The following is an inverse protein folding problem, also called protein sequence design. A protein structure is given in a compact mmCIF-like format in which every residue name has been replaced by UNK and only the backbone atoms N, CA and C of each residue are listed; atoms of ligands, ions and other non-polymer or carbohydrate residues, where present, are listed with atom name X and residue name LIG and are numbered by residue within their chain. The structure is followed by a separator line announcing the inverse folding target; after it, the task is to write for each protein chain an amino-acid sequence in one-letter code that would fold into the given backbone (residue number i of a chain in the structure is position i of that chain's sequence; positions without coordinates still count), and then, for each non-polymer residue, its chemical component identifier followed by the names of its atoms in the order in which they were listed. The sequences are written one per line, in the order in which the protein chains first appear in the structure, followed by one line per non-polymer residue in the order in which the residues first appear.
data_IF_909299307659
#
_entry.id   IF_909299307659
#
_cell.length_a   1.000
_cell.length_b   1.000
_cell.length_c   1.000
_cell.angle_alpha   90.00
_cell.angle_beta   90.00
_cell.angle_gamma   90.00
#
_symmetry.space_group_name_H-M   'P 1'
#
loop_
_entity.id
_entity.type
_entity.pdbx_description
1 polymer ?
#
# COMPACT_ATOMS: atom_id res chain seq x y z
N UNK A 1 63.36 47.03 3.02
CA UNK A 1 63.25 45.94 4.13
C UNK A 1 61.70 45.41 4.04
N UNK A 2 61.26 44.40 3.35
CA UNK A 2 60.14 44.14 3.37
C UNK A 2 60.06 42.66 4.41
N UNK A 3 59.65 42.59 5.14
CA UNK A 3 60.21 41.69 6.49
C UNK A 3 59.38 40.37 6.19
N UNK A 4 60.30 39.47 5.59
CA UNK A 4 59.78 37.87 5.36
C UNK A 4 59.03 37.47 6.87
N UNK A 5 57.90 37.57 7.04
CA UNK A 5 57.54 36.83 8.33
C UNK A 5 56.56 35.54 7.45
N UNK A 6 57.37 34.52 7.52
CA UNK A 6 56.71 33.14 7.07
C UNK A 6 55.64 32.39 8.43
N UNK A 7 54.60 33.07 8.01
CA UNK A 7 53.43 32.54 9.48
C UNK A 7 53.54 30.91 9.08
N UNK A 8 53.46 30.98 10.72
CA UNK A 8 53.64 29.07 10.68
C UNK A 8 52.33 27.94 9.76
N UNK A 9 52.71 27.17 9.68
CA UNK A 9 51.33 26.61 8.91
C UNK A 9 50.04 26.49 9.22
N UNK A 10 50.22 26.14 10.69
CA UNK A 10 49.10 26.13 11.69
C UNK A 10 48.04 28.01 11.67
N UNK A 11 49.23 28.89 11.62
CA UNK A 11 48.75 30.11 11.61
C UNK A 11 48.41 30.78 10.19
N UNK A 12 48.91 30.06 9.17
CA UNK A 12 48.49 30.27 8.04
C UNK A 12 46.52 29.65 7.66
N UNK A 13 46.61 28.60 8.29
CA UNK A 13 45.76 27.37 8.44
C UNK A 13 44.46 28.06 8.98
N UNK A 14 44.77 28.45 10.31
CA UNK A 14 43.57 29.35 11.24
C UNK A 14 43.00 30.65 10.64
N UNK A 15 44.45 30.86 10.20
CA UNK A 15 44.08 32.85 9.25
C UNK A 15 42.83 32.31 8.24
N UNK A 16 43.25 31.46 7.35
CA UNK A 16 42.39 30.57 6.25
C UNK A 16 40.99 30.80 6.22
N UNK A 17 41.01 29.77 7.78
CA UNK A 17 39.56 29.33 8.17
C UNK A 17 38.83 30.27 9.02
N UNK A 18 39.39 31.25 9.39
CA UNK A 18 38.70 32.37 10.20
C UNK A 18 38.08 33.28 9.11
N UNK A 19 39.14 33.63 8.33
CA UNK A 19 38.73 34.31 6.97
C UNK A 19 37.35 33.74 6.25
N UNK A 20 37.41 32.65 5.67
CA UNK A 20 36.48 31.90 5.03
C UNK A 20 35.07 32.21 6.21
N UNK A 21 35.31 31.59 6.89
CA UNK A 21 33.83 31.46 7.86
C UNK A 21 33.45 33.25 8.08
N UNK A 22 34.05 34.19 8.29
CA UNK A 22 33.62 35.55 8.17
C UNK A 22 33.03 35.89 6.93
N UNK A 23 34.11 35.16 5.72
CA UNK A 23 33.21 35.55 4.64
C UNK A 23 31.79 34.90 4.51
N UNK A 24 31.76 33.41 4.52
CA UNK A 24 30.57 32.86 5.08
C UNK A 24 29.34 33.24 5.31
N UNK A 25 30.14 33.85 6.82
CA UNK A 25 28.80 34.63 7.63
C UNK A 25 28.20 36.29 7.08
N UNK A 26 29.27 36.97 6.39
CA UNK A 26 28.66 38.02 6.04
C UNK A 26 27.65 37.90 4.62
N UNK A 27 28.46 36.64 3.52
CA UNK A 27 27.48 36.19 2.12
C UNK A 27 26.27 35.56 2.59
N UNK A 28 26.19 35.07 4.15
CA UNK A 28 24.85 34.65 4.57
C UNK A 28 23.70 35.50 4.74
N UNK A 29 24.42 36.64 5.81
CA UNK A 29 23.90 38.03 6.38
C UNK A 29 23.12 38.79 5.31
N UNK A 30 24.37 39.17 4.30
CA UNK A 30 23.55 39.45 2.51
C UNK A 30 22.35 38.70 2.53
N UNK A 31 22.70 37.53 1.79
CA UNK A 31 21.52 36.85 1.00
C UNK A 31 20.11 36.79 1.77
N UNK A 32 20.42 36.89 3.87
CA UNK A 32 18.92 36.76 4.56
C UNK A 32 18.15 38.53 4.13
N UNK A 33 19.14 39.64 4.08
CA UNK A 33 18.90 40.98 3.74
C UNK A 33 18.21 40.83 2.57
N UNK A 34 18.78 40.29 1.51
CA UNK A 34 18.69 40.22 0.31
C UNK A 34 17.16 39.75 0.60
N UNK A 35 16.98 38.56 0.49
CA UNK A 35 15.63 38.02 0.46
C UNK A 35 14.69 38.23 1.02
N UNK A 36 14.72 38.76 2.66
CA UNK A 36 13.79 39.97 3.30
C UNK A 36 13.16 40.36 1.86
N UNK A 37 13.67 41.80 1.58
CA UNK A 37 13.74 42.94 0.82
C UNK A 37 13.13 42.58 -0.45
N UNK A 38 13.40 41.52 -1.04
CA UNK A 38 12.39 40.89 -2.33
C UNK A 38 11.23 40.43 -1.95
N UNK A 39 10.96 39.81 -0.48
CA UNK A 39 9.90 39.30 -0.45
C UNK A 39 8.25 40.00 -0.44
N UNK A 40 8.43 41.67 -1.47
CA UNK A 40 7.17 42.19 -1.32
C UNK A 40 6.34 41.71 -2.73
N UNK A 41 5.33 42.04 -2.36
CA UNK A 41 4.27 41.78 -3.36
C UNK A 41 4.44 41.41 -4.95
N UNK A 42 3.74 39.70 -5.24
CA UNK A 42 3.81 39.20 -6.42
C UNK A 42 2.71 39.91 -7.16
N UNK A 43 2.85 40.33 -8.73
CA UNK A 43 1.83 40.71 -9.46
C UNK A 43 2.35 41.40 -10.78
N UNK A 44 3.81 41.58 -10.77
CA UNK A 44 4.05 42.11 -11.58
C UNK A 44 5.43 41.46 -12.69
N UNK A 45 5.90 41.64 -13.99
CA UNK A 45 6.92 41.46 -14.57
C UNK A 45 8.55 41.51 -13.77
N UNK A 46 8.62 42.92 -13.05
CA UNK A 46 9.69 42.49 -12.25
C UNK A 46 10.04 41.95 -11.26
N UNK A 47 8.29 40.52 -10.76
CA UNK A 47 8.37 39.74 -10.06
C UNK A 47 9.18 38.76 -10.80
N UNK A 48 9.29 38.24 -11.51
CA UNK A 48 10.02 37.15 -12.17
C UNK A 48 11.70 37.37 -12.08
N UNK A 49 12.15 38.41 -12.83
CA UNK A 49 13.85 38.70 -12.42
C UNK A 49 14.29 38.95 -10.98
N UNK A 50 13.39 39.53 -10.07
CA UNK A 50 13.63 39.58 -8.53
C UNK A 50 13.80 37.96 -8.18
N UNK A 51 12.57 37.19 -8.56
CA UNK A 51 12.46 35.94 -8.49
C UNK A 51 13.68 35.04 -8.65
N UNK A 52 14.05 35.48 -9.67
CA UNK A 52 15.55 34.75 -10.48
C UNK A 52 16.41 35.27 -9.58
N UNK A 53 16.88 36.24 -9.68
CA UNK A 53 17.85 36.95 -8.79
C UNK A 53 18.05 36.38 -7.15
N UNK A 54 16.81 36.33 -6.40
CA UNK A 54 17.05 35.79 -5.02
C UNK A 54 17.32 34.52 -5.27
N UNK A 55 16.88 33.45 -6.24
CA UNK A 55 17.18 32.23 -6.41
C UNK A 55 18.95 32.22 -6.75
N UNK A 56 19.55 32.63 -7.98
CA UNK A 56 20.70 33.22 -7.51
C UNK A 56 21.79 33.43 -6.63
N UNK A 57 21.49 33.89 -5.91
CA UNK A 57 21.82 34.98 -5.10
C UNK A 57 21.42 33.30 -3.52
N UNK A 58 20.73 33.06 -3.25
CA UNK A 58 20.55 31.95 -2.34
C UNK A 58 21.39 30.49 -2.79
N UNK A 59 21.14 30.26 -4.58
CA UNK A 59 21.68 29.44 -4.81
C UNK A 59 23.80 29.54 -4.94
N UNK A 60 23.88 30.80 -5.01
CA UNK A 60 25.52 31.03 -4.75
C UNK A 60 25.83 31.06 -3.41
N UNK A 61 24.76 31.27 -1.92
CA UNK A 61 25.30 31.19 -0.70
C UNK A 61 25.48 29.91 -0.30
N UNK A 62 24.65 29.05 -0.98
CA UNK A 62 24.33 27.58 -0.60
C UNK A 62 25.69 26.86 -1.17
N UNK A 63 26.23 27.17 -2.42
CA UNK A 63 27.68 26.42 -2.95
C UNK A 63 28.74 26.81 -2.23
N UNK A 64 28.95 28.38 -2.36
CA UNK A 64 30.09 28.77 -1.59
C UNK A 64 30.22 28.71 -0.27
N UNK A 65 29.49 28.29 0.75
CA UNK A 65 29.47 28.18 2.43
C UNK A 65 28.49 27.36 2.69
N UNK A 66 27.00 27.34 2.77
CA UNK A 66 26.29 26.90 3.66
C UNK A 66 25.98 25.40 3.55
N UNK A 67 26.74 24.90 2.40
CA UNK A 67 26.76 23.49 2.18
C UNK A 67 28.21 23.11 2.94
N UNK A 68 28.81 23.66 3.64
CA UNK A 68 29.84 23.47 4.87
C UNK A 68 28.82 23.24 6.06
N UNK A 69 28.15 23.52 6.53
CA UNK A 69 27.12 23.62 7.71
C UNK A 69 26.23 22.33 7.89
N UNK A 70 26.41 21.34 6.24
CA UNK A 70 25.21 20.13 6.43
C UNK A 70 25.83 19.30 7.39
N UNK A 71 25.01 18.46 8.02
CA UNK A 71 24.80 17.81 9.30
C UNK A 71 24.80 18.74 10.64
N UNK A 72 24.92 19.56 10.91
CA UNK A 72 25.10 20.26 11.82
C UNK A 72 23.63 21.45 12.17
N UNK A 73 23.51 21.71 13.32
CA UNK A 73 22.28 22.74 13.74
C UNK A 73 22.70 23.72 13.30
N UNK A 74 23.68 24.32 13.04
CA UNK A 74 24.22 25.49 11.88
C UNK A 74 23.26 25.28 10.72
N UNK A 75 22.80 24.72 10.11
CA UNK A 75 22.18 24.63 8.91
C UNK A 75 20.73 24.86 9.29
N UNK A 76 20.37 24.54 10.16
CA UNK A 76 18.95 24.70 10.47
C UNK A 76 18.92 25.94 11.17
N UNK A 77 19.77 26.48 11.98
CA UNK A 77 19.70 28.05 12.27
C UNK A 77 19.72 28.88 11.05
N UNK A 78 20.60 28.88 9.78
CA UNK A 78 20.52 29.31 8.35
C UNK A 78 19.32 29.43 7.45
N UNK A 79 18.77 28.30 7.71
CA UNK A 79 17.61 28.49 6.80
C UNK A 79 15.98 29.40 7.88
N UNK A 80 16.35 29.46 9.07
CA UNK A 80 14.95 30.05 9.83
C UNK A 80 15.42 31.64 9.52
N UNK A 81 16.08 32.27 9.12
CA UNK A 81 15.76 33.97 9.24
C UNK A 81 15.94 33.98 7.40
N UNK A 82 15.57 33.30 6.70
CA UNK A 82 15.65 33.06 5.24
C UNK A 82 13.95 32.91 4.91
N UNK A 83 13.34 32.39 6.12
CA UNK A 83 11.64 32.21 6.15
C UNK A 83 11.51 30.78 5.86
N UNK A 84 12.25 29.69 6.14
CA UNK A 84 11.74 28.43 6.42
C UNK A 84 11.04 28.18 7.63
N UNK A 85 10.39 27.21 8.14
CA UNK A 85 10.14 27.38 9.40
C UNK A 85 10.45 25.55 9.95
N UNK A 86 11.75 25.76 10.70
CA UNK A 86 12.44 24.57 10.75
C UNK A 86 12.44 24.19 12.40
N UNK A 87 11.82 22.79 12.27
CA UNK A 87 11.57 22.80 13.80
C UNK A 87 13.31 22.79 14.83
N UNK A 88 13.42 21.80 16.16
CA UNK A 88 14.30 21.35 16.87
C UNK A 88 14.78 19.99 16.46
N UNK A 89 15.78 19.43 16.80
CA UNK A 89 16.62 17.70 16.88
C UNK A 89 15.98 17.71 14.95
N UNK A 90 16.44 18.60 14.18
CA UNK A 90 16.59 18.88 12.78
C UNK A 90 18.19 18.01 12.02
N UNK A 91 17.88 17.03 11.36
CA UNK A 91 19.40 16.52 10.73
C UNK A 91 19.27 16.42 9.41
N UNK A 92 20.05 17.56 9.28
CA UNK A 92 19.83 17.85 7.51
C UNK A 92 20.87 17.97 6.73
N UNK A 93 21.76 16.87 5.66
CA UNK A 93 22.79 16.57 5.30
C UNK A 93 22.51 16.90 4.02
N UNK A 94 23.60 17.48 3.12
CA UNK A 94 24.38 17.74 1.63
C UNK A 94 22.95 17.83 0.82
N UNK A 95 21.80 18.72 1.51
CA UNK A 95 21.10 18.93 0.21
C UNK A 95 21.43 19.92 -0.69
N UNK A 96 20.22 19.98 -1.61
CA UNK A 96 20.30 20.52 -2.66
C UNK A 96 19.98 22.04 -2.07
N UNK A 97 20.04 23.66 -2.43
CA UNK A 97 19.78 24.93 -1.95
C UNK A 97 18.03 24.90 -2.19
N UNK A 98 18.17 25.41 -0.91
CA UNK A 98 16.45 25.55 -1.05
C UNK A 98 16.35 26.88 -1.93
N UNK A 99 15.56 27.27 -2.68
CA UNK A 99 15.30 28.12 -2.97
C UNK A 99 14.20 29.02 -2.97
N UNK A 100 13.25 28.25 -2.21
CA UNK A 100 12.27 29.65 -1.64
C UNK A 100 12.15 28.72 -0.25
N UNK A 101 13.16 29.40 0.52
CA UNK A 101 12.76 28.97 2.51
C UNK A 101 11.38 29.08 2.92
N UNK A 102 11.29 30.34 2.49
CA UNK A 102 9.79 30.34 3.07
C UNK A 102 8.33 29.67 2.73
N UNK A 103 8.49 28.85 1.76
CA UNK A 103 7.87 27.72 1.47
C UNK A 103 8.02 26.30 1.54
N UNK A 104 8.92 26.26 2.64
CA UNK A 104 9.33 25.03 3.19
C UNK A 104 9.03 25.32 5.10
N UNK A 105 8.31 24.14 5.44
CA UNK A 105 8.03 23.44 7.05
C UNK A 105 8.66 22.51 7.20
N UNK A 106 9.48 22.18 8.21
CA UNK A 106 10.41 21.47 8.67
C UNK A 106 10.40 20.88 10.01
N UNK A 107 9.15 19.56 10.51
CA UNK A 107 9.03 19.48 12.31
C UNK A 107 10.12 19.70 12.98
N UNK A 108 9.55 18.91 14.01
CA UNK A 108 10.87 18.30 14.95
C UNK A 108 11.11 17.28 14.70
N UNK A 109 12.34 16.98 14.91
CA UNK A 109 13.09 15.51 14.77
C UNK A 109 13.00 15.15 13.36
N UNK A 110 12.89 15.94 12.47
CA UNK A 110 13.18 15.51 10.75
C UNK A 110 14.78 14.95 10.30
N UNK A 111 14.84 13.99 9.60
CA UNK A 111 16.24 13.55 9.17
C UNK A 111 16.50 13.55 7.78
N UNK A 112 16.67 14.66 7.03
CA UNK A 112 16.97 15.26 5.41
C UNK A 112 18.26 14.05 5.28
N UNK A 113 18.03 12.80 5.06
CA UNK A 113 19.36 12.16 4.40
C UNK A 113 20.11 12.36 3.38
N UNK A 114 21.72 12.34 2.75
CA UNK A 114 22.28 12.65 2.34
C UNK A 114 22.11 12.81 0.83
N UNK A 115 21.97 14.16 0.21
CA UNK A 115 21.39 14.60 -1.15
C UNK A 115 20.36 14.19 -1.54
N UNK A 116 19.33 14.13 -0.74
CA UNK A 116 18.00 14.25 -0.13
C UNK A 116 17.55 15.82 -0.86
N UNK A 117 16.48 16.17 -1.61
CA UNK A 117 16.27 17.75 -2.20
C UNK A 117 15.03 17.77 -1.81
N UNK A 118 14.75 18.90 -1.14
CA UNK A 118 13.47 19.53 -0.91
C UNK A 118 12.97 21.00 -2.18
N UNK A 119 12.34 20.67 -3.05
CA UNK A 119 12.20 21.73 -4.36
C UNK A 119 10.61 22.22 -4.08
N UNK A 120 10.40 23.56 -3.77
CA UNK A 120 9.07 23.87 -3.79
C UNK A 120 8.55 24.76 -4.70
N UNK A 121 9.60 24.75 -6.23
CA UNK A 121 9.16 24.99 -7.45
C UNK A 121 9.57 24.42 -8.61
N UNK A 122 9.11 24.32 -10.12
CA UNK A 122 10.45 24.03 -10.58
C UNK A 122 9.87 24.87 -12.01
N UNK A 123 10.44 25.13 -13.03
CA UNK A 123 10.04 25.63 -14.12
C UNK A 123 9.46 24.66 -15.56
N UNK A 124 8.45 25.00 -15.97
CA UNK A 124 7.90 23.79 -16.95
C UNK A 124 7.54 24.84 -18.38
N UNK A 125 6.92 24.39 -19.24
CA UNK A 125 6.20 24.97 -20.56
C UNK A 125 4.84 26.37 -20.00
N UNK A 126 4.53 26.11 -18.80
CA UNK A 126 3.70 27.51 -18.45
C UNK A 126 4.25 27.95 -17.46
N UNK A 127 5.39 28.40 -16.92
CA UNK A 127 6.46 29.42 -16.31
C UNK A 127 6.58 28.37 -14.82
N UNK A 128 6.74 29.48 -14.05
CA UNK A 128 7.31 28.76 -12.94
C UNK A 128 6.44 28.64 -12.41
N UNK A 129 6.08 27.19 -11.48
CA UNK A 129 4.62 26.94 -10.65
C UNK A 129 5.96 26.92 -9.19
N UNK A 130 5.69 27.20 -8.24
CA UNK A 130 5.83 27.22 -6.08
C UNK A 130 4.54 26.45 -5.68
N UNK A 131 4.93 25.80 -4.92
CA UNK A 131 4.25 25.47 -3.63
C UNK A 131 4.67 25.15 -2.70
N UNK A 132 4.24 25.45 -1.40
CA UNK A 132 4.34 25.27 -0.42
C UNK A 132 4.29 23.73 -0.10
N UNK A 133 5.87 22.69 0.91
CA UNK A 133 6.54 21.77 1.36
C UNK A 133 6.65 22.18 2.64
N UNK A 134 5.75 20.60 3.29
CA UNK A 134 5.25 20.50 4.44
C UNK A 134 5.71 19.13 5.18
N UNK A 135 6.82 18.97 6.09
CA UNK A 135 7.78 17.80 6.48
C UNK A 135 6.89 18.52 8.43
N UNK A 136 6.31 16.86 8.42
CA UNK A 136 6.13 17.02 9.90
C UNK A 136 7.01 16.26 10.87
N UNK A 137 6.84 16.01 12.09
CA UNK A 137 7.69 15.93 13.22
C UNK A 137 8.33 14.07 12.70
N UNK A 138 9.05 13.65 13.07
CA UNK A 138 9.93 12.58 12.78
C UNK A 138 10.02 11.76 11.70
N UNK A 139 9.92 13.10 10.81
CA UNK A 139 10.22 12.20 9.36
C UNK A 139 11.16 11.81 8.95
N UNK A 140 11.52 10.83 8.38
CA UNK A 140 12.97 10.70 7.40
C UNK A 140 12.65 10.80 6.15
N UNK A 141 13.82 10.87 5.34
CA UNK A 141 14.14 11.22 4.03
C UNK A 141 14.81 10.50 3.90
N UNK A 142 15.16 9.43 3.05
CA UNK A 142 16.50 8.46 3.00
C UNK A 142 17.42 9.15 2.20
N UNK A 143 18.20 8.43 1.23
CA UNK A 143 19.55 9.62 0.93
C UNK A 143 19.03 10.07 -0.66
N UNK A 144 19.39 11.14 -1.77
CA UNK A 144 18.92 11.00 -2.75
C UNK A 144 17.21 11.03 -2.66
N UNK A 145 16.67 11.18 -1.55
CA UNK A 145 14.79 11.22 -2.26
C UNK A 145 14.61 12.52 -2.94
N UNK A 146 13.67 12.73 -2.86
CA UNK A 146 12.74 14.36 -3.49
C UNK A 146 11.43 14.24 -3.70
N UNK A 147 11.50 15.43 -2.64
CA UNK A 147 10.36 16.01 -2.40
C UNK A 147 9.63 17.06 -3.40
N UNK A 148 8.39 16.52 -3.28
CA UNK A 148 8.35 17.89 -4.68
C UNK A 148 7.18 18.94 -3.79
N UNK A 149 6.84 20.35 -5.29
CA UNK A 149 6.20 21.26 -4.97
C UNK A 149 4.37 20.26 -4.13
N UNK A 150 4.30 21.32 -3.30
CA UNK A 150 2.84 21.44 -2.80
C UNK A 150 2.44 19.56 -1.79
N UNK A 151 3.47 18.94 -1.46
CA UNK A 151 3.76 17.33 -0.37
C UNK A 151 3.67 17.65 0.75
N UNK A 152 2.76 17.00 1.49
CA UNK A 152 2.56 17.40 2.75
C UNK A 152 3.43 15.39 3.31
N UNK A 153 4.17 15.86 3.71
CA UNK A 153 4.76 14.28 4.60
C UNK A 153 4.64 14.36 5.94
N UNK A 154 3.50 13.29 6.41
CA UNK A 154 3.08 13.65 7.69
C UNK A 154 3.79 12.91 9.03
N UNK A 155 3.45 12.91 10.25
CA UNK A 155 4.19 12.53 11.29
C UNK A 155 4.67 10.93 10.92
N UNK A 156 6.11 11.06 11.44
CA UNK A 156 6.34 9.19 11.44
C UNK A 156 6.79 8.96 10.30
N UNK A 157 6.59 9.41 9.01
CA UNK A 157 6.66 8.87 7.89
C UNK A 157 8.35 8.66 7.59
N UNK A 158 8.98 7.46 6.97
CA UNK A 158 10.15 7.32 5.95
C UNK A 158 10.06 7.13 4.95
N UNK A 159 10.59 8.07 4.26
CA UNK A 159 10.62 8.11 2.54
C UNK A 159 12.10 7.52 2.16
N UNK A 160 11.98 5.81 1.73
CA UNK A 160 13.39 5.45 1.00
C UNK A 160 14.17 6.25 0.14
N UNK A 161 15.31 5.63 0.07
CA UNK A 161 16.44 6.56 -0.50
C UNK A 161 15.78 5.93 -1.94
N UNK A 162 16.09 7.19 -3.00
CA UNK A 162 16.02 7.31 -4.35
C UNK A 162 14.81 7.55 -4.46
N UNK A 163 13.59 7.25 -3.71
CA UNK A 163 11.98 7.41 -3.44
C UNK A 163 11.55 9.14 -3.63
N UNK A 164 10.50 9.43 -3.88
CA UNK A 164 9.69 10.49 -4.47
C UNK A 164 8.51 11.00 -3.41
N UNK A 165 8.56 11.72 -3.26
CA UNK A 165 6.80 12.59 -2.44
C UNK A 165 6.49 13.53 -4.04
N UNK A 166 5.80 13.14 -4.20
CA UNK A 166 4.78 13.43 -5.43
C UNK A 166 4.61 14.90 -5.34
N UNK A 167 4.54 15.37 -6.51
CA UNK A 167 3.94 17.17 -6.63
C UNK A 167 2.34 16.67 -5.92
N UNK A 168 1.48 17.66 -5.17
CA UNK A 168 0.82 17.59 -4.53
C UNK A 168 -0.01 16.08 -4.18
N UNK A 169 1.23 15.53 -3.00
CA UNK A 169 0.84 14.31 -2.72
C UNK A 169 0.50 14.59 -0.81
N UNK A 170 -0.16 13.38 -0.23
CA UNK A 170 0.42 13.41 0.89
C UNK A 170 0.89 12.40 1.53
N UNK A 171 2.04 12.42 2.18
CA UNK A 171 2.30 10.51 2.84
C UNK A 171 1.45 10.49 4.12
N UNK A 172 1.05 9.35 4.48
CA UNK A 172 0.71 9.00 5.72
C UNK A 172 1.52 8.77 7.05
N UNK A 173 0.59 9.14 8.10
CA UNK A 173 1.27 9.45 8.78
C UNK A 173 2.04 7.52 9.19
N UNK A 174 3.14 7.39 9.59
CA UNK A 174 3.95 6.17 10.06
C UNK A 174 4.15 5.26 9.07
N UNK A 175 3.85 6.11 7.52
CA UNK A 175 4.53 5.70 6.75
C UNK A 175 5.54 4.95 5.63
N UNK A 176 5.20 3.38 5.48
CA UNK A 176 7.16 3.29 4.89
C UNK A 176 6.98 3.55 3.25
N UNK A 177 7.45 4.39 2.41
CA UNK A 177 7.41 4.69 0.95
C UNK A 177 8.89 4.43 0.37
N UNK A 178 8.13 3.46 -0.93
CA UNK A 178 9.47 3.36 -1.59
C UNK A 178 8.87 3.56 -3.15
N UNK A 179 9.64 4.38 -4.17
CA UNK A 179 9.46 4.40 -5.33
C UNK A 179 9.40 5.86 -5.87
N UNK A 180 9.37 6.47 -7.07
CA UNK A 180 9.47 7.39 -7.70
C UNK A 180 8.67 8.16 -8.68
N UNK A 181 7.78 7.28 -9.38
CA UNK A 181 6.49 7.74 -9.88
C UNK A 181 5.06 7.58 -9.51
N UNK A 182 4.63 6.38 -8.57
CA UNK A 182 3.96 5.90 -7.85
C UNK A 182 4.24 5.27 -6.00
N UNK A 183 4.66 5.83 -5.17
CA UNK A 183 5.13 5.94 -4.22
C UNK A 183 4.51 5.08 -3.41
N UNK A 184 4.69 3.22 -3.00
CA UNK A 184 4.16 2.37 -2.69
C UNK A 184 4.50 2.35 -0.92
N UNK A 185 3.18 2.78 -0.69
CA UNK A 185 3.42 2.80 0.83
C UNK A 185 3.87 0.69 1.68
N UNK A 186 4.64 0.78 1.89
CA UNK A 186 4.93 -0.98 2.07
C UNK A 186 4.94 -1.34 3.35
N UNK A 187 4.67 -0.42 4.35
CA UNK A 187 4.78 -0.76 5.49
C UNK A 187 3.81 0.25 6.36
N UNK A 188 2.85 0.21 7.18
CA UNK A 188 2.73 1.39 8.20
C UNK A 188 3.25 0.81 9.46
N UNK A 189 3.63 1.76 10.26
CA UNK A 189 4.35 1.72 11.68
C UNK A 189 3.44 1.89 12.90
N UNK A 190 2.17 2.23 12.62
CA UNK A 190 1.29 2.66 13.45
C UNK A 190 0.11 1.50 13.39
N UNK A 191 0.44 0.35 12.68
CA UNK A 191 -0.60 -0.52 12.88
C UNK A 191 0.57 -1.71 13.47
N UNK A 192 -0.26 -2.20 14.43
CA UNK A 192 0.37 -3.51 15.25
C UNK A 192 0.69 -4.81 14.13
N UNK A 193 1.71 -5.21 14.58
CA UNK A 193 1.99 -6.33 13.55
C UNK A 193 1.30 -7.55 13.94
N UNK A 194 0.44 -7.93 13.25
CA UNK A 194 -0.19 -9.27 13.20
C UNK A 194 0.84 -10.12 14.26
N UNK A 195 0.74 -10.52 15.25
CA UNK A 195 1.24 -11.76 15.75
C UNK A 195 1.09 -13.07 15.39
N UNK A 196 -0.46 -13.35 14.73
CA UNK A 196 0.36 -14.30 13.82
C UNK A 196 0.67 -14.58 12.57
N UNK A 197 1.28 -13.13 11.90
CA UNK A 197 2.57 -12.89 11.00
C UNK A 197 3.62 -13.47 11.50
N UNK A 198 4.08 -13.07 12.68
CA UNK A 198 5.11 -13.18 13.49
C UNK A 198 5.38 -14.90 13.98
N UNK A 199 4.17 -15.36 14.63
CA UNK A 199 4.71 -16.78 14.55
C UNK A 199 4.20 -17.94 13.06
N UNK A 200 4.26 -16.97 12.21
CA UNK A 200 4.31 -17.61 10.93
C UNK A 200 5.53 -18.83 10.59
N UNK A 201 5.48 -19.92 10.67
CA UNK A 201 7.27 -20.63 10.11
C UNK A 201 7.62 -19.81 8.93
N UNK A 202 8.70 -19.87 9.20
CA UNK A 202 9.95 -18.93 8.21
C UNK A 202 9.75 -19.24 6.68
N UNK A 203 9.63 -20.45 6.51
CA UNK A 203 9.38 -21.12 5.12
C UNK A 203 7.98 -20.81 4.45
N UNK A 204 7.08 -20.64 5.07
CA UNK A 204 5.82 -20.02 5.25
C UNK A 204 5.68 -18.67 4.95
N UNK A 205 6.71 -17.72 6.14
CA UNK A 205 5.99 -16.40 5.49
C UNK A 205 6.92 -16.13 3.87
N UNK A 206 7.76 -16.78 4.04
CA UNK A 206 9.05 -15.98 2.88
C UNK A 206 8.01 -16.56 1.54
N UNK A 207 7.40 -18.05 1.80
CA UNK A 207 6.39 -17.73 0.41
C UNK A 207 4.99 -17.14 0.14
N UNK A 208 4.60 -16.66 1.20
CA UNK A 208 3.28 -15.93 1.43
C UNK A 208 4.07 -14.53 0.57
N UNK A 209 5.54 -14.15 1.75
CA UNK A 209 5.78 -12.54 1.23
C UNK A 209 6.20 -12.58 -0.15
N UNK A 210 6.73 -13.44 -0.82
CA UNK A 210 6.77 -12.90 -2.01
C UNK A 210 5.32 -13.42 -3.05
N UNK A 211 4.49 -14.33 -2.40
CA UNK A 211 3.31 -14.23 -3.34
C UNK A 211 2.40 -12.55 -3.46
N UNK A 212 2.45 -12.32 -1.62
CA UNK A 212 1.81 -11.17 -1.67
C UNK A 212 2.57 -9.81 -2.40
N UNK A 213 3.96 -9.68 -2.60
CA UNK A 213 4.46 -9.06 -3.20
C UNK A 213 3.99 -8.78 -4.99
N UNK A 214 3.80 -10.07 -5.46
CA UNK A 214 3.32 -10.38 -6.97
C UNK A 214 1.95 -10.24 -7.17
N UNK A 215 1.53 -10.47 -6.18
CA UNK A 215 -0.52 -10.11 -6.17
C UNK A 215 -0.67 -8.30 -6.05
N UNK A 216 0.19 -8.14 -4.83
CA UNK A 216 -0.01 -6.45 -4.71
C UNK A 216 0.40 -5.86 -6.08
N UNK A 217 1.59 -5.79 -6.51
CA UNK A 217 1.44 -5.43 -7.55
C UNK A 217 0.65 -5.11 -8.84
N UNK A 218 -0.05 -6.68 -9.20
CA UNK A 218 -1.22 -6.35 -10.32
C UNK A 218 -2.47 -5.97 -9.78
N UNK A 219 -2.38 -5.76 -8.48
CA UNK A 219 -3.87 -5.22 -7.67
C UNK A 219 -3.68 -3.60 -7.48
N UNK A 220 -2.54 -3.01 -7.14
CA UNK A 220 -2.27 -1.65 -7.37
C UNK A 220 -2.17 -1.26 -8.74
N UNK A 221 -1.67 -1.98 -9.72
CA UNK A 221 -1.37 -1.62 -11.08
C UNK A 221 -3.18 -1.73 -11.99
N UNK A 222 -3.82 -2.31 -11.59
CA UNK A 222 -5.68 -3.03 -11.90
C UNK A 222 -6.21 -2.69 -11.31
N UNK A 223 -6.40 -1.72 -9.89
CA UNK A 223 -6.95 -1.34 -8.87
C UNK A 223 -8.54 -2.37 -8.52
N UNK A 224 -8.36 -3.49 -8.68
CA UNK A 224 -9.51 -4.66 -8.50
C UNK A 224 -8.49 -5.69 -7.83
N UNK A 225 -9.58 -6.51 -7.24
CA UNK A 225 -8.89 -7.85 -6.54
C UNK A 225 -8.00 -9.04 -7.46
N UNK A 226 -7.15 -9.33 -7.48
CA UNK A 226 -6.05 -10.32 -7.78
C UNK A 226 -7.13 -11.41 -8.53
N UNK A 227 -8.31 -12.11 -7.82
CA UNK A 227 -9.16 -12.80 -8.05
C UNK A 227 -10.47 -12.61 -7.67
N UNK A 228 -11.41 -13.04 -7.97
CA UNK A 228 -12.80 -12.87 -7.69
C UNK A 228 -12.85 -11.25 -8.00
N UNK A 229 -13.07 -10.85 -9.01
CA UNK A 229 -12.60 -9.31 -9.21
C UNK A 229 -14.08 -8.60 -10.04
N UNK A 230 -14.61 -9.67 -10.41
CA UNK A 230 -16.28 -9.29 -10.62
C UNK A 230 -17.11 -10.27 -9.66
N UNK A 231 -18.05 -9.36 -9.12
CA UNK A 231 -19.07 -10.18 -7.91
C UNK A 231 -20.26 -9.17 -7.93
N UNK A 232 -20.98 -9.41 -7.01
CA UNK A 232 -22.59 -8.93 -6.87
C UNK A 232 -22.71 -8.98 -5.22
N UNK A 233 -23.00 -7.67 -4.34
CA UNK A 233 -22.87 -7.75 -3.53
C UNK A 233 -24.30 -6.77 -2.55
N UNK A 234 -24.64 -7.88 -1.59
CA UNK A 234 -25.52 -7.59 -1.10
C UNK A 234 -26.04 -7.40 0.25
N UNK A 235 -27.08 -6.92 0.99
CA UNK A 235 -27.36 -6.76 2.70
C UNK A 235 -28.18 -7.37 2.80
N UNK A 236 -28.41 -8.58 4.14
CA UNK A 236 -29.34 -9.52 4.52
C UNK A 236 -29.53 -9.58 5.59
N UNK A 237 -30.42 -10.19 6.36
CA UNK A 237 -30.48 -10.97 6.97
C UNK A 237 -30.42 -12.10 7.72
N UNK A 238 -29.13 -12.55 9.05
CA UNK A 238 -29.45 -13.75 9.37
C UNK A 238 -29.94 -14.12 10.44
N UNK A 239 -30.85 -14.60 10.17
CA UNK A 239 -31.56 -15.29 11.61
C UNK A 239 -30.46 -16.58 11.97
N UNK A 240 -30.54 -16.67 13.47
CA UNK A 240 -30.10 -17.93 13.92
C UNK A 240 -30.87 -18.69 14.53
N UNK A 241 -31.10 -20.15 14.37
CA UNK A 241 -32.00 -21.23 14.86
C UNK A 241 -32.28 -20.81 16.78
N UNK A 242 -33.28 -21.15 17.32
CA UNK A 242 -33.38 -20.97 18.75
C UNK A 242 -32.45 -21.72 19.88
N UNK A 243 -32.12 -22.83 19.28
CA UNK A 243 -31.46 -23.87 19.53
C UNK A 243 -30.83 -25.09 18.39
N UNK A 244 -29.29 -25.03 18.47
CA UNK A 244 -28.63 -25.82 17.61
C UNK A 244 -28.00 -27.51 18.55
N UNK A 245 -28.83 -28.03 18.23
CA UNK A 245 -28.37 -29.47 18.94
C UNK A 245 -27.16 -29.68 18.52
N UNK A 246 -26.28 -29.92 20.13
CA UNK A 246 -25.07 -30.58 19.90
C UNK A 246 -24.10 -29.20 19.65
N UNK A 247 -24.22 -27.90 19.98
CA UNK A 247 -23.74 -26.73 19.86
C UNK A 247 -24.05 -26.19 21.37
N UNK A 248 -23.09 -26.14 22.15
CA UNK A 248 -23.12 -25.07 23.20
C UNK A 248 -23.10 -23.46 22.24
N UNK A 249 -22.97 -22.57 23.29
CA UNK A 249 -23.27 -21.32 23.15
C UNK A 249 -22.09 -20.52 22.81
N UNK A 250 -22.23 -19.69 21.57
CA UNK A 250 -20.81 -18.82 20.84
C UNK A 250 -21.92 -17.49 20.76
N UNK A 251 -21.10 -16.70 20.65
CA UNK A 251 -20.73 -15.06 20.38
C UNK A 251 -21.28 -15.28 18.71
N UNK A 252 -20.96 -16.14 18.10
CA UNK A 252 -21.54 -15.86 16.25
C UNK A 252 -23.30 -16.55 16.38
N UNK A 253 -23.57 -17.37 17.08
CA UNK A 253 -25.01 -17.82 17.31
C UNK A 253 -26.08 -16.66 17.97
N UNK A 254 -25.81 -15.55 17.62
CA UNK A 254 -27.09 -14.42 17.38
C UNK A 254 -27.57 -14.10 16.41
N UNK A 255 -28.67 -13.48 16.53
CA UNK A 255 -29.48 -13.23 15.09
C UNK A 255 -28.57 -11.77 14.49
N UNK A 256 -28.45 -11.60 13.53
CA UNK A 256 -27.74 -10.06 12.90
C UNK A 256 -28.41 -9.38 12.10
N UNK A 257 -29.18 -8.23 12.55
CA UNK A 257 -29.73 -7.28 11.32
C UNK A 257 -29.16 -6.80 9.78
N UNK A 258 -28.35 -7.14 9.88
CA UNK A 258 -27.47 -6.11 9.22
C UNK A 258 -25.92 -6.90 8.44
N UNK A 259 -26.44 -7.66 7.49
CA UNK A 259 -25.14 -8.64 7.15
C UNK A 259 -24.83 -8.17 5.75
N UNK A 260 -23.33 -7.69 5.32
CA UNK A 260 -22.67 -8.10 4.15
C UNK A 260 -22.62 -8.89 3.09
N UNK A 261 -22.97 -9.54 2.22
CA UNK A 261 -22.53 -10.74 1.57
C UNK A 261 -22.16 -10.25 0.02
N UNK A 262 -21.57 -11.38 -0.70
CA UNK A 262 -21.10 -11.38 -2.29
C UNK A 262 -20.89 -12.24 -2.81
N UNK A 263 -21.22 -12.50 -4.17
CA UNK A 263 -21.00 -13.59 -4.55
C UNK A 263 -20.03 -13.04 -6.13
N UNK A 264 -19.37 -13.83 -6.27
CA UNK A 264 -18.29 -13.26 -7.54
C UNK A 264 -17.79 -15.25 -8.17
N UNK A 265 -17.36 -15.02 -9.53
CA UNK A 265 -16.36 -15.70 -9.90
C UNK A 265 -15.07 -15.83 -9.41
N UNK A 266 -14.32 -17.11 -9.63
CA UNK A 266 -12.97 -17.42 -8.30
C UNK A 266 -11.83 -16.05 -9.78
N UNK A 267 -12.11 -16.50 -11.14
CA UNK A 267 -11.10 -16.31 -12.05
C UNK A 267 -10.83 -15.24 -12.48
N UNK A 268 -9.66 -14.66 -13.74
CA UNK A 268 -9.83 -12.97 -13.65
C UNK A 268 -10.46 -12.76 -15.02
N UNK A 269 -11.02 -13.51 -15.85
CA UNK A 269 -11.59 -13.68 -16.59
C UNK A 269 -12.87 -13.13 -16.71
N UNK A 270 -13.46 -11.74 -16.80
CA UNK A 270 -14.92 -11.48 -16.65
C UNK A 270 -16.10 -11.94 -17.61
N UNK A 271 -16.45 -12.94 -17.30
CA UNK A 271 -17.99 -13.63 -17.78
C UNK A 271 -17.95 -14.59 -17.03
N UNK A 272 -19.41 -15.03 -17.48
CA UNK A 272 -20.37 -15.51 -16.31
C UNK A 272 -20.27 -16.50 -16.94
N UNK A 273 -21.12 -16.44 -18.23
CA UNK A 273 -20.71 -18.11 -19.37
C UNK A 273 -19.84 -19.26 -18.91
N UNK A 274 -18.48 -18.79 -18.51
CA UNK A 274 -17.85 -19.59 -18.31
C UNK A 274 -17.69 -20.33 -17.05
N UNK A 275 -17.52 -21.75 -17.60
CA UNK A 275 -17.03 -22.79 -16.52
C UNK A 275 -16.01 -22.32 -15.53
N UNK A 276 -16.15 -22.19 -14.00
CA UNK A 276 -15.33 -21.61 -13.68
C UNK A 276 -16.26 -21.92 -12.08
N UNK A 277 -15.14 -22.30 -11.06
CA UNK A 277 -15.56 -21.64 -9.77
C UNK A 277 -16.18 -20.80 -8.88
N UNK A 278 -17.35 -20.91 -8.59
CA UNK A 278 -17.74 -19.12 -8.01
C UNK A 278 -17.51 -19.11 -6.17
N UNK A 279 -17.08 -18.08 -6.19
CA UNK A 279 -17.20 -17.44 -5.06
C UNK A 279 -18.45 -17.03 -4.26
N UNK A 280 -18.51 -17.07 -2.77
CA UNK A 280 -19.08 -16.38 -1.77
C UNK A 280 -18.53 -15.82 -0.42
N UNK A 281 -19.10 -14.70 -0.09
CA UNK A 281 -18.50 -14.21 1.08
C UNK A 281 -19.13 -13.45 1.95
N UNK A 282 -19.27 -14.28 3.25
CA UNK A 282 -20.13 -13.47 4.40
C UNK A 282 -19.22 -12.80 5.43
N UNK A 283 -19.79 -11.50 6.07
CA UNK A 283 -18.85 -10.62 6.68
C UNK A 283 -19.75 -10.51 8.21
N UNK A 284 -19.80 -10.67 9.75
CA UNK A 284 -20.67 -11.01 10.61
C UNK A 284 -19.73 -9.86 10.99
N UNK A 285 -20.33 -8.48 11.79
CA UNK A 285 -19.63 -8.18 12.24
C UNK A 285 -19.96 -7.67 14.36
N UNK A 286 -18.61 -7.23 14.45
CA UNK A 286 -19.26 -6.98 15.99
C UNK A 286 -20.29 -5.83 16.82
N UNK A 287 -21.40 -5.96 17.59
CA UNK A 287 -22.10 -5.44 18.08
C UNK A 287 -21.30 -4.54 18.81
N UNK A 288 -20.36 -4.54 19.14
CA UNK A 288 -19.66 -3.60 20.05
C UNK A 288 -19.22 -2.37 19.12
N UNK A 289 -19.51 -0.93 20.31
CA UNK A 289 -20.00 0.43 19.37
C UNK A 289 -18.58 0.99 17.92
N UNK A 290 -17.61 -0.42 17.99
CA UNK A 290 -16.62 -0.36 16.82
C UNK A 290 -16.89 -0.96 16.24
N UNK A 291 -17.41 -0.76 14.92
CA UNK A 291 -17.80 -1.68 13.96
C UNK A 291 -16.36 -1.69 13.16
N UNK A 292 -15.52 -1.48 13.11
CA UNK A 292 -14.46 -1.50 12.38
C UNK A 292 -13.86 -2.97 12.71
N UNK A 293 -13.80 -4.06 13.15
CA UNK A 293 -13.57 -5.00 13.43
C UNK A 293 -14.47 -6.20 12.95
N UNK A 294 -14.60 -7.27 12.50
CA UNK A 294 -15.41 -8.28 11.97
C UNK A 294 -15.44 -9.20 13.30
N UNK A 295 -16.32 -9.78 13.63
CA UNK A 295 -16.51 -11.52 14.45
C UNK A 295 -15.95 -12.28 13.64
N UNK A 296 -16.58 -12.53 12.43
CA UNK A 296 -16.52 -13.96 11.54
C UNK A 296 -16.42 -12.99 9.90
N UNK A 297 -15.25 -13.32 9.10
CA UNK A 297 -15.18 -13.30 7.48
C UNK A 297 -15.27 -14.58 7.17
N UNK A 298 -16.36 -14.76 6.10
CA UNK A 298 -16.54 -16.60 6.09
C UNK A 298 -16.02 -16.49 4.48
N UNK A 299 -15.20 -16.83 3.72
CA UNK A 299 -14.97 -16.55 2.62
C UNK A 299 -14.91 -18.29 1.69
N UNK A 300 -16.03 -18.40 1.24
CA UNK A 300 -16.68 -19.60 0.80
C UNK A 300 -16.55 -19.93 -0.51
N UNK A 301 -16.43 -21.06 -1.33
CA UNK A 301 -16.23 -21.44 -2.89
C UNK A 301 -16.89 -22.73 -3.39
N UNK A 302 -17.26 -23.01 -4.15
CA UNK A 302 -18.10 -23.94 -5.07
C UNK A 302 -17.11 -25.33 -4.78
N UNK A 303 -17.35 -26.60 -4.30
CA UNK A 303 -16.49 -27.85 -4.08
C UNK A 303 -16.57 -27.61 -2.95
N UNK A 304 -16.50 -29.12 -2.25
CA UNK A 304 -16.40 -29.64 -1.02
C UNK A 304 -15.02 -29.60 -0.30
N UNK A 305 -13.98 -29.33 -1.39
CA UNK A 305 -12.45 -29.62 -1.04
C UNK A 305 -11.82 -28.23 -1.78
N UNK A 306 -11.04 -27.91 -0.94
CA UNK A 306 -9.93 -26.82 -1.74
C UNK A 306 -8.76 -27.67 -2.34
N UNK A 307 -8.39 -27.36 -3.39
CA UNK A 307 -7.14 -28.57 -4.04
C UNK A 307 -5.89 -28.59 -3.51
N UNK A 308 -5.39 -26.83 -2.80
CA UNK A 308 -3.84 -26.94 -2.09
C UNK A 308 -4.25 -27.46 -0.94
N UNK A 309 -3.11 -27.54 0.05
CA UNK A 309 -3.16 -28.54 1.08
C UNK A 309 -2.51 -27.68 1.74
N UNK A 310 -1.17 -26.65 1.05
CA UNK A 310 -0.34 -25.95 1.70
C UNK A 310 0.10 -24.68 0.82
N UNK A 311 0.67 -23.79 1.58
CA UNK A 311 0.82 -22.59 0.63
C UNK A 311 1.54 -22.83 -0.48
N UNK A 312 2.40 -24.22 -0.46
CA UNK A 312 3.53 -23.78 -1.44
C UNK A 312 2.37 -24.95 -2.71
N UNK A 313 1.46 -26.04 -2.32
CA UNK A 313 0.52 -25.89 -3.58
C UNK A 313 0.15 -25.19 -4.46
N UNK A 314 -0.77 -24.26 -3.51
CA UNK A 314 -1.30 -22.67 -3.85
C UNK A 314 -0.03 -21.75 -5.06
N UNK A 315 0.99 -21.93 -4.34
CA UNK A 315 2.07 -21.38 -5.28
C UNK A 315 2.52 -21.90 -6.47
N UNK A 316 2.50 -23.33 -6.66
CA UNK A 316 2.60 -23.80 -7.67
C UNK A 316 1.59 -23.71 -8.89
N UNK A 317 0.50 -23.96 -8.05
CA UNK A 317 -0.69 -23.57 -9.11
C UNK A 317 -1.15 -22.56 -9.81
N UNK A 318 -0.35 -21.63 -9.46
CA UNK A 318 -0.22 -20.05 -9.62
C UNK A 318 0.60 -20.16 -10.44
N UNK A 319 1.43 -19.83 -10.33
CA UNK A 319 2.97 -19.98 -10.81
C UNK A 319 2.73 -21.24 -12.48
N UNK A 320 3.08 -22.08 -12.11
CA UNK A 320 3.25 -22.79 -12.79
C UNK A 320 2.34 -23.20 -13.91
N UNK A 321 3.19 -23.51 -15.22
CA UNK A 321 1.92 -23.94 -16.36
C UNK A 321 1.49 -25.58 -16.55
N UNK A 322 0.48 -25.93 -17.27
CA UNK A 322 -0.37 -27.20 -17.55
C UNK A 322 0.23 -28.24 -16.94
N UNK A 323 1.44 -28.02 -17.83
CA UNK A 323 2.71 -30.07 -17.80
C UNK A 323 2.96 -30.13 -16.16
N UNK A 324 3.24 -29.01 -15.55
CA UNK A 324 3.76 -28.95 -14.06
C UNK A 324 2.87 -29.24 -13.23
N UNK A 325 1.64 -28.70 -13.41
CA UNK A 325 0.14 -28.93 -12.53
C UNK A 325 0.01 -30.35 -12.51
N UNK A 326 -0.09 -30.40 -13.98
CA UNK A 326 -0.22 -32.45 -13.96
C UNK A 326 0.22 -33.17 -13.69
N UNK A 327 2.11 -33.07 -13.74
CA UNK A 327 3.07 -33.54 -12.51
C UNK A 327 2.72 -33.40 -11.30
N UNK A 328 2.15 -32.47 -10.29
CA UNK A 328 1.60 -32.35 -8.98
C UNK A 328 0.48 -33.57 -8.98
N UNK A 329 -0.58 -33.24 -10.09
CA UNK A 329 -1.96 -34.50 -9.90
C UNK A 329 -1.08 -36.01 -9.76
N UNK A 330 -0.13 -36.19 -10.46
CA UNK A 330 0.33 -37.87 -10.17
C UNK A 330 0.89 -37.95 -8.73
N UNK A 331 1.33 -37.12 -8.28
CA UNK A 331 2.08 -37.12 -6.46
C UNK A 331 0.64 -36.88 -5.62
N UNK A 332 -0.46 -36.34 -5.99
CA UNK A 332 -1.49 -35.73 -5.20
C UNK A 332 -2.94 -36.00 -6.01
N UNK A 333 -3.62 -37.52 -6.37
CA UNK A 333 -4.79 -37.44 -7.52
C UNK A 333 -6.19 -36.28 -6.90
N UNK A 334 -6.00 -36.30 -5.43
CA UNK A 334 -6.88 -35.16 -4.79
C UNK A 334 -7.37 -34.11 -5.49
N UNK A 335 -6.26 -33.34 -5.94
CA UNK A 335 -6.10 -32.31 -6.79
C UNK A 335 -7.07 -31.98 -7.99
N UNK A 336 -7.20 -33.25 -8.90
CA UNK A 336 -7.88 -33.44 -9.84
C UNK A 336 -9.37 -33.16 -9.56
N UNK A 337 -9.80 -33.97 -8.58
CA UNK A 337 -11.00 -34.39 -7.96
C UNK A 337 -11.68 -32.78 -7.47
N UNK A 338 -10.81 -32.40 -6.38
CA UNK A 338 -10.98 -31.19 -6.13
C UNK A 338 -11.01 -29.82 -6.74
N UNK A 339 -10.23 -29.60 -7.88
CA UNK A 339 -10.66 -28.68 -9.14
C UNK A 339 -12.03 -29.04 -9.93
N UNK A 340 -12.07 -29.97 -10.33
CA UNK A 340 -13.30 -30.58 -11.18
C UNK A 340 -14.40 -30.19 -10.34
N UNK A 341 -14.31 -31.22 -9.11
CA UNK A 341 -15.60 -30.79 -8.14
C UNK A 341 -15.90 -29.11 -8.01
N UNK A 342 -14.81 -28.00 -8.32
CA UNK A 342 -15.39 -26.86 -7.35
C UNK A 342 -15.79 -26.14 -8.80
N UNK A 343 -15.97 -26.65 -10.23
CA UNK A 343 -16.49 -25.88 -11.31
C UNK A 343 -18.33 -26.17 -11.39
N UNK A 344 -18.70 -25.06 -12.32
CA UNK A 344 -20.34 -25.01 -12.11
C UNK A 344 -20.62 -24.40 -13.68
N UNK A 345 -21.63 -25.23 -14.11
CA UNK A 345 -22.71 -24.26 -15.55
C UNK A 345 -23.35 -23.53 -14.52
N UNK A 346 -23.27 -22.47 -13.60
CA UNK A 346 -24.06 -21.65 -13.00
C UNK A 346 -25.02 -20.74 -14.05
N UNK A 347 -26.01 -21.17 -13.24
CA UNK A 347 -27.43 -19.90 -14.21
C UNK A 347 -27.88 -18.62 -13.11
N UNK A 348 -27.90 -19.00 -11.56
CA UNK A 348 -28.03 -17.79 -10.54
C UNK A 348 -26.80 -18.08 -9.65
N UNK A 349 -26.41 -17.23 -8.44
CA UNK A 349 -25.15 -17.41 -7.78
C UNK A 349 -26.25 -18.03 -6.56
N UNK A 350 -27.65 -18.34 -6.53
CA UNK A 350 -28.39 -18.31 -5.79
C UNK A 350 -29.05 -20.08 -5.80
N UNK A 351 -28.76 -20.71 -6.77
CA UNK A 351 -28.86 -22.21 -6.76
C UNK A 351 -27.42 -22.07 -6.34
N UNK A 352 -26.24 -22.37 -5.51
CA UNK A 352 -25.24 -22.84 -5.49
C UNK A 352 -25.29 -23.24 -4.00
N UNK A 353 -24.18 -24.16 -3.86
CA UNK A 353 -23.77 -24.80 -2.72
C UNK A 353 -21.97 -23.97 -2.74
N UNK A 354 -21.86 -23.40 -1.28
CA UNK A 354 -20.67 -22.91 -0.76
C UNK A 354 -20.13 -23.71 0.14
N UNK A 355 -18.74 -23.53 -0.02
CA UNK A 355 -17.82 -24.84 1.09
C UNK A 355 -16.89 -23.63 1.89
N UNK A 356 -16.32 -23.81 3.30
CA UNK A 356 -15.45 -22.54 3.42
C UNK A 356 -14.28 -23.48 3.38
N UNK A 357 -14.39 -24.84 3.26
CA UNK A 357 -13.40 -25.93 3.12
C UNK A 357 -12.38 -26.16 4.16
N UNK A 358 -11.75 -24.81 4.38
CA UNK A 358 -10.45 -24.71 5.82
C UNK A 358 -11.46 -25.72 7.02
N UNK A 359 -10.67 -25.52 8.10
CA UNK A 359 -11.32 -25.88 9.16
C UNK A 359 -10.92 -24.79 10.29
N UNK A 360 -11.90 -24.38 11.25
CA UNK A 360 -11.51 -23.14 11.82
C UNK A 360 -11.71 -23.97 13.55
N UNK A 361 -10.57 -23.69 14.54
CA UNK A 361 -10.85 -23.93 16.08
C UNK A 361 -12.30 -23.22 16.62
N UNK A 362 -13.52 -23.53 16.73
CA UNK A 362 -14.42 -22.73 18.04
C UNK A 362 -14.49 -23.08 19.33
N UNK A 363 -14.00 -21.80 19.78
CA UNK A 363 -14.25 -21.46 21.32
C UNK A 363 -15.51 -21.45 22.18
N UNK A 364 -15.95 -22.65 22.24
CA UNK A 364 -17.17 -21.86 23.37
C UNK A 364 -17.02 -21.58 24.58
N UNK A 365 -18.32 -21.15 25.10
CA UNK A 365 -18.50 -20.24 26.01
C UNK A 365 -18.51 -20.88 27.06
N UNK A 366 -18.53 -22.58 26.99
CA UNK A 366 -18.28 -23.33 27.99
C UNK A 366 -17.12 -23.52 28.55
N UNK A 367 -15.83 -23.00 27.40
CA UNK A 367 -14.23 -23.69 27.47
C UNK A 367 -14.41 -24.70 26.47
N UNK A 368 -15.28 -25.96 26.10
CA UNK A 368 -15.20 -26.61 24.85
C UNK A 368 -14.53 -26.27 23.41
N UNK A 369 -14.26 -27.26 23.00
CA UNK A 369 -13.33 -26.68 21.67
C UNK A 369 -13.61 -27.59 20.66
N UNK A 370 -14.04 -27.25 19.58
CA UNK A 370 -14.30 -28.16 18.25
C UNK A 370 -14.01 -27.45 17.30
N UNK A 371 -13.87 -28.59 16.50
CA UNK A 371 -13.15 -27.96 14.93
C UNK A 371 -14.77 -28.06 13.95
N UNK A 372 -14.60 -27.04 13.31
CA UNK A 372 -15.77 -26.51 12.12
C UNK A 372 -15.23 -26.13 11.11
N UNK A 373 -16.16 -26.43 9.78
CA UNK A 373 -16.08 -25.83 8.24
C UNK A 373 -17.55 -25.54 8.36
N UNK A 374 -18.06 -24.51 7.64
CA UNK A 374 -19.10 -24.01 6.74
C UNK A 374 -19.86 -24.22 5.71
N UNK A 375 -20.91 -24.47 5.24
CA UNK A 375 -21.68 -24.69 4.33
C UNK A 375 -22.74 -23.45 4.07
N UNK A 376 -22.82 -22.77 2.91
CA UNK A 376 -23.87 -22.23 2.54
C UNK A 376 -24.67 -22.80 1.30
N UNK A 377 -25.65 -23.41 1.73
CA UNK A 377 -27.09 -23.83 0.70
C UNK A 377 -27.78 -23.03 0.30
N UNK A 378 -28.96 -23.15 -0.69
CA UNK A 378 -29.83 -22.37 -1.35
C UNK A 378 -30.87 -22.93 -0.39
N UNK A 379 -31.65 -21.92 0.06
CA UNK A 379 -33.38 -22.47 0.77
C UNK A 379 -34.04 -23.42 0.26
N UNK A 380 -34.03 -23.38 -1.20
CA UNK A 380 -34.83 -24.87 -1.44
C UNK A 380 -34.16 -25.66 -1.43
N UNK A 381 -34.21 -26.98 -1.23
CA UNK A 381 -33.88 -27.91 -0.57
C UNK A 381 -33.42 -29.19 -1.29
N UNK A 382 -34.34 -28.75 -2.80
CA UNK A 382 -34.42 -29.92 -3.48
C UNK A 382 -33.07 -29.43 -4.92
N UNK A 383 -32.31 -28.33 -4.88
CA UNK A 383 -31.26 -28.33 -5.28
C UNK A 383 -30.16 -28.90 -4.70
N UNK A 384 -29.90 -30.05 -5.09
CA UNK A 384 -28.70 -30.91 -5.01
C UNK A 384 -27.30 -30.16 -5.03
N UNK A 385 -26.56 -30.50 -4.30
CA UNK A 385 -24.82 -30.61 -4.15
C UNK A 385 -24.28 -30.57 -5.24
N UNK A 386 -24.73 -31.78 -6.11
CA UNK A 386 -24.52 -31.58 -7.15
C UNK A 386 -24.85 -31.32 -8.75
N UNK A 387 -25.78 -30.56 -8.31
CA UNK A 387 -26.48 -29.31 -9.39
C UNK A 387 -25.22 -28.95 -9.75
N UNK A 388 -25.66 -28.71 -11.70
CA UNK A 388 -24.92 -28.28 -12.28
C UNK A 388 -22.94 -28.52 -12.16
N UNK A 389 -23.48 -29.51 -11.55
CA UNK A 389 -21.43 -30.31 -11.52
C UNK A 389 -21.62 -30.56 -13.02
N UNK A 390 -19.63 -30.05 -13.44
CA UNK A 390 -19.01 -30.17 -14.24
C UNK A 390 -18.24 -31.55 -14.32
N UNK A 391 -18.88 -32.33 -15.37
CA UNK A 391 -17.83 -33.58 -15.68
C UNK A 391 -16.48 -33.29 -16.18
N UNK A 392 -15.80 -34.59 -15.58
CA UNK A 392 -14.37 -34.05 -15.80
C UNK A 392 -13.79 -34.71 -17.75
N UNK A 393 -13.23 -33.67 -18.31
CA UNK A 393 -12.82 -34.27 -19.73
C UNK A 393 -11.78 -34.21 -19.69
N UNK A 394 -10.78 -34.22 -18.43
CA UNK A 394 -9.26 -34.44 -18.73
C UNK A 394 -8.65 -34.55 -17.54
N UNK A 395 -7.02 -34.41 -17.30
CA UNK A 395 -6.89 -34.68 -15.77
C UNK A 395 -7.18 -33.44 -14.99
N UNK A 396 -6.91 -32.02 -15.88
CA UNK A 396 -7.43 -31.01 -15.06
C UNK A 396 -8.24 -29.98 -16.68
N UNK A 397 -8.95 -29.14 -16.18
CA UNK A 397 -9.70 -28.25 -16.81
C UNK A 397 -8.36 -27.76 -17.47
N UNK A 398 -8.86 -27.02 -18.81
CA UNK A 398 -8.23 -26.41 -19.64
C UNK A 398 -7.33 -24.82 -18.74
N UNK A 399 -6.27 -24.31 -18.78
CA UNK A 399 -5.83 -23.26 -18.38
C UNK A 399 -5.64 -22.68 -17.30
N UNK A 400 -6.20 -22.16 -16.29
CA UNK A 400 -5.79 -21.64 -14.92
C UNK A 400 -7.13 -22.39 -14.00
N UNK A 401 -7.36 -22.89 -14.52
CA UNK A 401 -8.72 -23.94 -13.53
C UNK A 401 -10.18 -22.71 -14.57
N UNK A 402 -10.72 -22.83 -15.74
CA UNK A 402 -11.71 -22.85 -16.31
C UNK A 402 -11.91 -22.93 -17.39
N UNK A 403 -13.07 -23.39 -18.00
CA UNK A 403 -13.26 -23.87 -18.91
C UNK A 403 -14.00 -22.26 -19.84
N UNK A 404 -13.31 -22.39 -21.22
CA UNK A 404 -13.99 -21.14 -22.04
C UNK A 404 -15.39 -21.25 -22.45
N UNK A 405 -15.88 -20.21 -22.22
CA UNK A 405 -16.80 -19.93 -22.97
C UNK A 405 -17.72 -20.63 -24.22
N UNK A 406 -19.03 -21.56 -24.28
CA UNK A 406 -19.86 -22.31 -25.25
C UNK A 406 -19.53 -21.17 -26.36
N UNK A 407 -18.98 -21.42 -27.44
CA UNK A 407 -19.27 -20.79 -28.86
C UNK A 407 -21.05 -20.16 -29.09
N UNK A 408 -22.17 -20.97 -28.81
CA UNK A 408 -23.33 -21.05 -29.23
C UNK A 408 -24.16 -20.25 -28.27
N UNK A 409 -22.99 -19.68 -26.84
CA UNK A 409 -23.85 -19.36 -25.41
C UNK A 409 -23.91 -17.98 -25.58
N UNK A 410 -25.20 -17.05 -26.31
CA UNK A 410 -25.41 -15.88 -26.34
C UNK A 410 -25.36 -15.14 -25.29
N UNK A 411 -25.58 -14.82 -23.80
CA UNK A 411 -25.70 -14.55 -22.47
C UNK A 411 -25.15 -13.27 -22.71
N UNK A 412 -25.41 -12.32 -21.63
CA UNK A 412 -24.56 -11.23 -21.32
C UNK A 412 -23.50 -11.79 -20.87
N UNK A 413 -22.21 -11.21 -20.56
CA UNK A 413 -21.25 -11.14 -20.09
C UNK A 413 -21.27 -11.46 -18.51
N UNK A 414 -22.43 -10.65 -18.35
CA UNK A 414 -22.61 -10.50 -16.37
C UNK A 414 -23.81 -10.96 -15.98
N UNK A 415 -24.58 -11.65 -16.90
CA UNK A 415 -25.54 -12.16 -16.71
C UNK A 415 -26.06 -12.90 -14.88
N UNK A 416 -25.26 -13.20 -14.28
CA UNK A 416 -25.29 -13.90 -12.82
C UNK A 416 -25.50 -12.81 -12.05
N UNK A 417 -24.51 -11.64 -12.29
CA UNK A 417 -24.66 -10.13 -11.84
C UNK A 417 -26.46 -9.66 -12.08
N UNK A 418 -26.50 -9.58 -13.32
CA UNK A 418 -27.73 -9.15 -13.57
C UNK A 418 -29.26 -10.01 -13.00
N UNK A 419 -28.97 -11.40 -12.71
CA UNK A 419 -29.94 -11.96 -12.35
C UNK A 419 -29.77 -12.34 -10.64
N UNK A 420 -29.26 -11.68 -10.17
CA UNK A 420 -28.87 -11.91 -8.38
C UNK A 420 -29.56 -10.23 -8.42
N UNK A 421 -29.74 -9.29 -9.40
CA UNK A 421 -30.36 -8.15 -9.27
C UNK A 421 -32.10 -7.81 -8.87
N UNK A 422 -32.42 -8.85 -10.10
CA UNK A 422 -33.42 -9.24 -9.89
C UNK A 422 -34.44 -10.03 -8.78
#
# INVERSE_FOLDING_TARGET
MIGSTSLSPLSFSISVATAYLAHGLILSLITCLMNHSMSGNQGTKTTYLRMWLGHRITNSCHLKFTKLLSGTEAFCIYLRPLGAKVGKYCSIRAINPVLEPKLVSIGNGVHLGDFSRIITGFYSSDGFTSRKVAVQDNVVLGSQSIVLPGSIIQEDVIIGALSVAPVNSVLQRGGVYIGSQSPIMIKNRMHELDERIEEMDPKYKKIVGNLAANLAATTLKARRRYFHRIGVSGKGVLKIFDNIEGFPDHNIFQPWEELPFQHSNSLIVDDDARIDARGAALRILSHKSDRESPLLDMTLKTGKAFYARTISDFATWLVCGLPAREEQVKHAPHIRDAVWMSLRHANSFAELHYYSNICRLFRFTNGQEMYVKFKLRPSDVTISEDSRKVEPIGILPPETGAIPRDSNDTRPLLFLVEDFQT
#
